data_IF_706259042241
#
_entry.id   IF_706259042241
#
_cell.length_a   1.000
_cell.length_b   1.000
_cell.length_c   1.000
_cell.angle_alpha   90.00
_cell.angle_beta   90.00
_cell.angle_gamma   90.00
#
_symmetry.space_group_name_H-M   'P 1'
#
loop_
_entity.id
_entity.type
_entity.pdbx_description
1 polymer ?
#
# COMPACT_ATOMS: atom_id res chain seq x y z
N UNK A 1 -20.60 25.76 -60.40
CA UNK A 1 -21.96 25.48 -59.93
C UNK A 1 -21.51 26.73 -58.26
N UNK A 2 -22.24 27.67 -58.15
CA UNK A 2 -21.80 28.41 -57.16
C UNK A 2 -21.39 27.81 -55.67
N UNK A 3 -20.58 28.01 -55.19
CA UNK A 3 -19.69 27.90 -53.81
C UNK A 3 -21.57 27.65 -52.80
N UNK A 4 -22.19 28.84 -52.72
CA UNK A 4 -23.08 28.83 -52.10
C UNK A 4 -24.35 27.96 -52.10
N UNK A 5 -24.46 27.35 -53.16
CA UNK A 5 -24.98 26.22 -53.35
C UNK A 5 -24.25 25.23 -52.71
N UNK A 6 -23.49 24.62 -52.96
CA UNK A 6 -23.05 23.30 -52.61
C UNK A 6 -22.91 23.25 -50.81
N UNK A 7 -22.72 24.60 -49.77
CA UNK A 7 -22.78 24.79 -49.03
C UNK A 7 -24.05 24.76 -48.38
N UNK A 8 -25.52 24.71 -49.14
CA UNK A 8 -26.21 24.90 -48.87
C UNK A 8 -27.28 23.46 -48.99
N UNK A 9 -26.34 22.46 -49.85
CA UNK A 9 -26.78 20.90 -49.69
C UNK A 9 -25.93 20.38 -48.83
N UNK A 10 -24.45 20.74 -48.20
CA UNK A 10 -24.04 20.38 -47.02
C UNK A 10 -25.26 20.11 -45.95
N UNK A 11 -25.60 21.49 -45.36
CA UNK A 11 -26.40 21.74 -44.17
C UNK A 11 -27.69 20.86 -44.83
N UNK A 12 -28.27 20.46 -45.61
CA UNK A 12 -29.12 19.27 -46.17
C UNK A 12 -29.47 18.36 -45.73
N UNK A 13 -28.10 17.38 -46.31
CA UNK A 13 -27.50 16.60 -45.90
C UNK A 13 -27.07 15.96 -44.70
N UNK A 14 -26.54 16.85 -43.64
CA UNK A 14 -25.74 17.25 -41.92
C UNK A 14 -27.73 17.12 -41.37
N UNK A 15 -28.64 17.65 -41.75
CA UNK A 15 -29.74 17.67 -41.11
C UNK A 15 -30.55 16.45 -41.55
N UNK A 16 -30.39 15.67 -42.41
CA UNK A 16 -30.90 14.32 -42.90
C UNK A 16 -29.88 13.06 -42.65
N UNK A 17 -28.84 13.51 -41.63
CA UNK A 17 -27.76 12.11 -41.33
C UNK A 17 -27.13 12.09 -42.46
N UNK A 18 -27.48 12.07 -43.53
CA UNK A 18 -26.27 11.71 -44.40
C UNK A 18 -24.77 12.10 -44.70
N UNK A 19 -23.69 11.79 -43.43
CA UNK A 19 -22.75 12.50 -43.19
C UNK A 19 -22.08 11.99 -44.58
N UNK A 20 -22.38 11.04 -45.46
CA UNK A 20 -21.61 10.51 -46.66
C UNK A 20 -21.45 11.67 -47.79
N UNK A 21 -22.77 12.06 -48.47
CA UNK A 21 -23.00 12.85 -49.02
C UNK A 21 -22.45 14.41 -48.65
N UNK A 22 -22.64 14.70 -47.09
CA UNK A 22 -21.71 15.97 -46.77
C UNK A 22 -20.50 16.13 -47.18
N UNK A 23 -19.94 14.89 -46.44
CA UNK A 23 -18.15 14.78 -46.66
C UNK A 23 -17.64 15.01 -48.15
N UNK A 24 -18.59 14.53 -49.02
CA UNK A 24 -17.98 14.26 -50.77
C UNK A 24 -18.13 15.89 -50.89
N UNK A 25 -19.54 16.50 -51.07
CA UNK A 25 -19.61 18.34 -51.10
C UNK A 25 -18.76 19.33 -50.14
N UNK A 26 -18.14 18.46 -49.22
CA UNK A 26 -17.46 19.37 -48.35
C UNK A 26 -15.64 19.46 -49.31
N UNK A 27 -15.52 18.05 -49.72
CA UNK A 27 -14.33 17.81 -50.47
C UNK A 27 -14.81 18.72 -52.03
N UNK A 28 -15.94 18.83 -52.64
CA UNK A 28 -15.35 19.51 -53.47
C UNK A 28 -15.67 21.40 -53.22
N UNK A 29 -16.10 21.80 -52.33
CA UNK A 29 -16.09 23.06 -51.51
C UNK A 29 -14.45 23.23 -51.38
N UNK A 30 -13.74 22.72 -50.69
CA UNK A 30 -12.79 22.76 -50.58
C UNK A 30 -11.20 22.41 -51.57
N UNK A 31 -12.17 22.10 -52.37
CA UNK A 31 -11.30 21.93 -53.95
C UNK A 31 -11.06 23.47 -54.68
N UNK A 32 -12.56 23.90 -54.58
CA UNK A 32 -12.48 25.06 -55.21
C UNK A 32 -12.08 26.54 -54.56
N UNK A 33 -12.02 26.38 -52.94
CA UNK A 33 -11.65 27.47 -51.68
C UNK A 33 -11.07 26.35 -50.83
N UNK A 34 -9.77 26.48 -50.79
CA UNK A 34 -8.94 25.34 -49.72
C UNK A 34 -8.87 26.00 -48.48
N UNK A 35 -9.29 27.15 -48.40
CA UNK A 35 -9.87 27.75 -47.30
C UNK A 35 -10.94 27.84 -46.46
N UNK A 36 -11.89 27.36 -46.95
CA UNK A 36 -13.30 27.71 -46.64
C UNK A 36 -13.79 27.09 -44.93
N UNK A 37 -13.99 28.35 -44.61
CA UNK A 37 -14.05 27.87 -42.93
C UNK A 37 -15.14 27.15 -42.42
N UNK A 38 -16.64 27.50 -43.04
CA UNK A 38 -17.87 26.74 -43.81
C UNK A 38 -17.57 24.80 -44.02
N UNK A 39 -16.53 25.26 -45.05
CA UNK A 39 -16.75 23.25 -45.38
C UNK A 39 -15.79 22.32 -43.96
N UNK A 40 -14.69 23.54 -43.62
CA UNK A 40 -14.15 22.51 -42.66
C UNK A 40 -14.97 22.81 -41.11
N UNK A 41 -15.97 23.30 -41.13
CA UNK A 41 -16.75 23.15 -39.61
C UNK A 41 -18.07 22.20 -39.90
N UNK A 42 -18.34 22.04 -41.40
CA UNK A 42 -18.75 21.06 -41.92
C UNK A 42 -19.01 19.71 -41.40
N UNK A 43 -17.19 19.38 -41.69
CA UNK A 43 -16.30 18.23 -41.00
C UNK A 43 -16.70 17.86 -40.10
N UNK A 44 -16.13 19.26 -38.92
CA UNK A 44 -16.11 18.55 -37.78
C UNK A 44 -17.13 18.58 -37.42
N UNK A 45 -18.49 19.03 -37.92
CA UNK A 45 -19.94 18.44 -37.64
C UNK A 45 -20.17 16.90 -37.62
N UNK A 46 -19.26 16.66 -39.02
CA UNK A 46 -20.12 15.24 -39.64
C UNK A 46 -18.47 14.27 -38.71
N UNK A 47 -17.39 15.03 -38.20
CA UNK A 47 -16.70 14.47 -36.79
C UNK A 47 -17.63 13.67 -35.78
N UNK A 48 -18.35 14.69 -35.22
CA UNK A 48 -18.69 14.56 -34.12
C UNK A 48 -20.61 14.19 -33.98
N UNK A 49 -20.81 13.44 -35.00
CA UNK A 49 -22.30 13.28 -35.31
C UNK A 49 -23.64 14.55 -35.87
N UNK A 50 -23.11 15.64 -35.49
CA UNK A 50 -23.79 17.01 -35.31
C UNK A 50 -24.35 16.77 -36.46
N UNK A 51 -25.96 17.58 -36.32
CA UNK A 51 -26.71 17.56 -37.34
C UNK A 51 -26.86 19.04 -37.99
N UNK A 52 -26.72 20.16 -36.86
CA UNK A 52 -26.59 21.33 -36.34
C UNK A 52 -25.55 21.66 -35.94
N UNK A 53 -24.62 22.98 -36.28
CA UNK A 53 -24.02 24.06 -35.48
C UNK A 53 -23.88 23.40 -33.75
N UNK A 54 -25.57 23.98 -33.54
CA UNK A 54 -25.34 23.97 -31.72
C UNK A 54 -25.27 22.37 -31.16
N UNK A 55 -25.16 21.23 -31.95
CA UNK A 55 -25.11 20.06 -31.57
C UNK A 55 -23.92 20.04 -30.79
N UNK A 56 -23.36 21.15 -31.40
CA UNK A 56 -21.12 20.80 -30.66
C UNK A 56 -21.96 21.68 -29.11
N UNK A 57 -22.73 22.22 -29.18
CA UNK A 57 -22.80 22.45 -27.67
C UNK A 57 -23.39 21.25 -26.59
N UNK A 58 -23.15 20.02 -27.16
CA UNK A 58 -23.45 18.93 -26.32
C UNK A 58 -22.89 17.27 -26.64
N UNK A 59 -21.90 17.88 -27.92
CA UNK A 59 -20.60 17.06 -27.64
C UNK A 59 -20.30 15.82 -26.43
N UNK A 60 -20.27 15.01 -26.48
CA UNK A 60 -19.32 14.02 -25.55
C UNK A 60 -18.00 14.39 -25.32
N UNK A 61 -17.36 14.87 -24.47
CA UNK A 61 -16.30 14.89 -23.96
C UNK A 61 -16.12 14.07 -22.35
N UNK A 62 -14.96 13.71 -22.60
CA UNK A 62 -14.18 12.68 -20.80
C UNK A 62 -13.95 14.06 -20.16
N UNK A 63 -15.08 13.83 -18.98
CA UNK A 63 -14.66 15.14 -18.44
C UNK A 63 -13.50 15.15 -17.54
N UNK A 64 -12.93 13.75 -17.66
CA UNK A 64 -11.27 13.76 -16.60
C UNK A 64 -10.22 13.69 -18.04
N UNK A 65 -10.53 14.09 -18.95
CA UNK A 65 -9.25 14.27 -20.04
C UNK A 65 -9.72 15.56 -20.86
N UNK A 66 -8.46 16.17 -20.27
CA UNK A 66 -8.36 18.10 -21.19
C UNK A 66 -8.25 17.28 -22.85
N UNK A 67 -7.95 16.60 -23.23
CA UNK A 67 -7.56 16.76 -24.78
C UNK A 67 -8.90 16.22 -25.57
N UNK A 68 -9.70 15.60 -24.83
CA UNK A 68 -10.90 15.21 -25.54
C UNK A 68 -12.05 17.10 -25.27
N UNK A 69 -11.48 17.76 -25.21
CA UNK A 69 -12.19 19.32 -25.69
C UNK A 69 -12.28 19.82 -26.99
N UNK A 70 -13.13 20.27 -27.55
CA UNK A 70 -13.03 20.85 -28.71
C UNK A 70 -12.11 21.37 -29.47
N UNK A 71 -11.29 22.92 -28.38
CA UNK A 71 -10.40 23.86 -28.61
C UNK A 71 -8.83 22.17 -28.95
N UNK A 72 -8.67 21.46 -28.17
CA UNK A 72 -7.78 20.29 -28.48
C UNK A 72 -7.84 19.50 -30.01
N UNK A 73 -9.01 19.54 -30.85
CA UNK A 73 -9.47 19.21 -31.82
C UNK A 73 -8.31 19.71 -32.36
N UNK A 74 -7.58 18.93 -33.51
CA UNK A 74 -7.28 18.88 -34.88
C UNK A 74 -7.92 19.83 -35.86
N UNK A 75 -9.43 19.03 -36.19
CA UNK A 75 -10.47 19.46 -36.87
C UNK A 75 -11.02 21.00 -36.30
N UNK A 76 -11.20 21.06 -34.92
CA UNK A 76 -11.53 22.23 -34.82
C UNK A 76 -10.86 23.62 -34.90
N UNK A 77 -9.16 23.67 -34.34
CA UNK A 77 -8.01 24.22 -35.14
C UNK A 77 -7.98 24.77 -36.57
N UNK A 78 -8.44 23.64 -37.28
CA UNK A 78 -8.34 23.85 -38.70
C UNK A 78 -9.69 24.39 -38.90
N UNK A 79 -10.73 24.39 -38.52
CA UNK A 79 -11.71 25.76 -38.61
C UNK A 79 -11.21 26.92 -38.32
N UNK A 80 -10.41 27.12 -36.95
CA UNK A 80 -9.93 28.06 -36.52
C UNK A 80 -9.42 29.15 -37.50
N UNK A 81 -8.33 28.40 -37.72
CA UNK A 81 -7.04 29.04 -38.96
C UNK A 81 -7.85 29.74 -40.00
N UNK A 82 -9.40 29.53 -40.59
CA UNK A 82 -9.76 29.76 -41.66
C UNK A 82 -11.25 30.51 -41.27
N UNK A 83 -11.45 30.46 -39.99
CA UNK A 83 -12.82 31.28 -39.70
C UNK A 83 -12.65 33.02 -38.92
N UNK A 84 -13.42 33.66 -39.68
CA UNK A 84 -13.78 35.13 -39.20
C UNK A 84 -13.77 35.32 -37.57
N UNK A 85 -13.48 36.29 -37.51
CA UNK A 85 -14.20 36.86 -35.97
C UNK A 85 -15.67 35.92 -35.30
N UNK A 86 -16.72 35.94 -36.29
CA UNK A 86 -17.85 35.90 -35.60
C UNK A 86 -18.08 34.41 -35.61
N UNK A 87 -17.33 33.33 -36.50
CA UNK A 87 -16.89 32.03 -36.59
C UNK A 87 -16.61 31.45 -35.30
N UNK A 88 -15.02 32.36 -35.22
CA UNK A 88 -14.07 32.06 -34.18
C UNK A 88 -15.34 32.11 -32.79
N UNK A 89 -15.82 32.97 -32.58
CA UNK A 89 -16.22 33.54 -31.70
C UNK A 89 -17.80 32.21 -31.63
N UNK A 90 -18.12 32.10 -32.19
CA UNK A 90 -19.19 31.10 -32.33
C UNK A 90 -18.66 29.94 -31.78
N UNK A 91 -17.42 29.24 -32.26
CA UNK A 91 -17.09 28.03 -31.88
C UNK A 91 -16.23 27.72 -30.59
N UNK A 92 -15.81 29.40 -29.87
CA UNK A 92 -15.46 29.29 -28.92
C UNK A 92 -16.76 29.07 -27.90
N UNK A 93 -17.83 29.25 -28.13
CA UNK A 93 -19.21 29.02 -27.44
C UNK A 93 -19.91 28.11 -27.14
N UNK A 94 -19.48 27.17 -28.35
CA UNK A 94 -19.83 25.89 -28.81
C UNK A 94 -18.43 24.81 -27.34
N UNK A 95 -17.57 25.21 -27.63
CA UNK A 95 -16.67 24.25 -26.91
C UNK A 95 -16.67 24.88 -24.94
N UNK A 96 -16.91 26.02 -24.58
CA UNK A 96 -17.05 26.75 -23.80
C UNK A 96 -18.95 25.69 -22.91
N UNK A 97 -19.70 25.72 -23.94
CA UNK A 97 -20.98 25.12 -23.48
C UNK A 97 -20.42 23.64 -23.52
N UNK A 98 -19.99 22.63 -24.38
CA UNK A 98 -19.64 20.93 -24.18
C UNK A 98 -19.17 20.60 -22.76
N UNK A 99 -18.19 21.81 -22.70
CA UNK A 99 -17.27 21.67 -20.90
C UNK A 99 -18.16 22.09 -20.08
N UNK A 100 -18.70 23.02 -19.89
CA UNK A 100 -20.33 23.51 -19.02
C UNK A 100 -21.30 22.26 -19.13
N UNK A 101 -21.54 21.91 -19.46
CA UNK A 101 -22.33 20.43 -19.59
C UNK A 101 -21.94 19.26 -19.00
N UNK A 102 -20.12 19.06 -19.19
CA UNK A 102 -20.23 17.60 -18.54
C UNK A 102 -19.75 18.89 -17.61
N UNK A 103 -19.41 19.41 -17.04
CA UNK A 103 -19.45 20.14 -15.39
C UNK A 103 -20.27 20.06 -14.67
N UNK A 104 -21.84 20.23 -15.18
CA UNK A 104 -22.88 20.24 -14.57
C UNK A 104 -22.80 18.15 -14.11
N UNK A 105 -22.47 17.57 -15.23
CA UNK A 105 -22.90 16.03 -14.76
C UNK A 105 -22.52 15.81 -13.56
N UNK A 106 -20.58 16.20 -13.33
CA UNK A 106 -20.42 15.81 -12.42
C UNK A 106 -20.64 16.54 -11.26
N UNK A 107 -21.12 17.55 -11.45
CA UNK A 107 -21.63 18.54 -10.55
C UNK A 107 -22.73 17.90 -9.30
N UNK A 108 -23.37 16.69 -10.29
CA UNK A 108 -24.43 16.16 -9.22
C UNK A 108 -24.28 14.87 -8.53
N UNK A 109 -23.04 14.19 -8.45
CA UNK A 109 -21.98 13.31 -7.78
C UNK A 109 -21.62 14.18 -6.20
N UNK A 110 -21.82 12.92 -5.51
CA UNK A 110 -21.28 13.74 -4.35
C UNK A 110 -19.78 13.51 -3.60
N UNK A 111 -19.42 12.48 -4.87
CA UNK A 111 -17.65 12.05 -4.77
C UNK A 111 -17.31 13.72 -4.54
N UNK A 112 -16.10 13.93 -3.76
CA UNK A 112 -15.33 14.93 -3.51
C UNK A 112 -14.07 15.32 -4.58
N UNK A 113 -13.93 14.15 -5.47
CA UNK A 113 -12.75 14.61 -6.98
C UNK A 113 -14.11 14.50 -8.00
N UNK A 114 -15.00 14.33 -8.16
CA UNK A 114 -16.23 14.79 -8.74
C UNK A 114 -16.23 16.05 -8.98
N UNK A 115 -16.51 16.86 -7.70
CA UNK A 115 -16.76 17.99 -7.20
C UNK A 115 -15.52 19.03 -7.61
N UNK A 116 -14.46 18.31 -7.48
CA UNK A 116 -13.29 19.27 -7.58
C UNK A 116 -13.02 19.10 -9.18
N UNK A 117 -13.37 18.56 -9.61
CA UNK A 117 -12.87 18.42 -11.41
C UNK A 117 -14.48 18.96 -11.85
N UNK A 118 -15.88 18.84 -11.48
CA UNK A 118 -16.73 19.69 -11.82
C UNK A 118 -16.16 21.23 -11.65
N UNK A 119 -15.66 21.76 -10.46
CA UNK A 119 -15.19 23.65 -10.29
C UNK A 119 -14.00 23.32 -11.29
N UNK A 120 -13.27 22.75 -11.49
CA UNK A 120 -12.22 22.88 -12.59
C UNK A 120 -12.59 23.27 -13.94
N UNK A 121 -13.75 22.22 -14.11
CA UNK A 121 -14.50 22.10 -15.54
C UNK A 121 -15.22 23.58 -16.24
N UNK A 122 -15.85 24.08 -14.78
CA UNK A 122 -16.39 25.26 -14.98
C UNK A 122 -15.62 26.66 -14.99
N UNK A 123 -13.98 26.46 -14.20
CA UNK A 123 -13.22 27.18 -14.93
C UNK A 123 -12.55 27.28 -16.11
N UNK A 124 -12.58 26.65 -16.70
CA UNK A 124 -12.11 25.54 -18.23
C UNK A 124 -13.41 26.46 -19.04
N UNK A 125 -14.72 25.99 -18.47
CA UNK A 125 -15.61 27.04 -19.48
C UNK A 125 -15.72 28.10 -19.31
N UNK A 126 -15.05 29.12 -18.67
CA UNK A 126 -15.12 30.72 -18.65
C UNK A 126 -16.38 31.42 -18.09
N UNK A 127 -16.29 32.24 -18.70
CA UNK A 127 -17.39 32.97 -18.70
C UNK A 127 -18.78 32.71 -19.24
N UNK A 128 -18.98 31.35 -19.53
CA UNK A 128 -20.08 30.90 -19.94
C UNK A 128 -21.84 30.40 -18.57
N UNK A 129 -22.37 31.64 -19.00
CA UNK A 129 -23.39 31.20 -18.11
C UNK A 129 -23.18 31.13 -16.60
N UNK A 130 -23.49 31.20 -15.37
CA UNK A 130 -23.13 30.54 -14.39
C UNK A 130 -21.94 30.08 -13.74
N UNK A 131 -21.28 29.78 -14.38
CA UNK A 131 -19.84 29.05 -14.40
C UNK A 131 -19.10 29.51 -13.13
N UNK A 132 -18.58 30.74 -13.06
CA UNK A 132 -18.02 31.50 -12.24
C UNK A 132 -18.83 31.02 -10.54
N UNK A 133 -19.95 31.08 -10.76
CA UNK A 133 -20.92 31.24 -9.22
C UNK A 133 -20.64 29.28 -8.66
N UNK A 134 -20.80 28.76 -10.00
CA UNK A 134 -20.57 27.32 -9.48
C UNK A 134 -18.85 27.06 -9.26
N UNK A 135 -18.28 27.65 -9.46
CA UNK A 135 -16.75 27.15 -8.57
C UNK A 135 -16.48 27.16 -7.84
N UNK A 136 -17.41 28.59 -7.08
CA UNK A 136 -17.07 28.60 -5.38
C UNK A 136 -17.59 27.58 -4.47
N UNK A 137 -19.10 27.48 -4.79
CA UNK A 137 -20.18 26.14 -4.67
C UNK A 137 -19.49 24.97 -4.47
N UNK A 138 -19.48 24.54 -5.70
CA UNK A 138 -18.76 23.18 -5.86
C UNK A 138 -17.34 22.72 -4.92
N UNK A 139 -16.38 23.60 -4.72
CA UNK A 139 -15.08 23.77 -4.09
C UNK A 139 -15.59 24.12 -2.82
N UNK A 140 -16.58 24.73 -2.21
CA UNK A 140 -17.11 24.55 -0.74
C UNK A 140 -17.72 22.85 -0.27
N UNK A 141 -18.22 22.75 -1.68
CA UNK A 141 -19.18 20.94 -1.08
C UNK A 141 -17.87 20.32 -1.17
N UNK A 142 -16.94 20.23 -2.13
CA UNK A 142 -15.62 19.54 -2.12
C UNK A 142 -15.01 19.47 -0.76
N UNK A 143 -14.74 20.39 -0.22
CA UNK A 143 -14.25 20.91 0.81
C UNK A 143 -14.73 20.15 2.13
N UNK A 144 -16.35 20.39 2.17
CA UNK A 144 -17.40 19.53 3.22
C UNK A 144 -17.64 18.47 2.89
N UNK A 145 -17.30 17.64 1.88
CA UNK A 145 -17.07 16.41 1.87
C UNK A 145 -16.12 15.81 2.33
N UNK A 146 -14.60 16.20 2.01
CA UNK A 146 -13.19 16.13 2.62
C UNK A 146 -13.07 16.06 4.17
N UNK A 147 -14.03 17.58 4.67
CA UNK A 147 -14.26 17.33 6.29
C UNK A 147 -14.77 16.61 6.94
N UNK A 148 -15.93 16.15 6.48
CA UNK A 148 -16.95 15.04 6.90
C UNK A 148 -15.80 14.13 7.30
N UNK A 149 -15.53 13.36 5.49
CA UNK A 149 -14.74 12.31 6.07
C UNK A 149 -13.79 12.25 7.18
N UNK A 150 -13.29 13.26 7.53
CA UNK A 150 -11.72 13.42 8.61
C UNK A 150 -12.63 13.30 9.77
N UNK A 151 -13.93 14.09 9.67
CA UNK A 151 -14.26 13.93 11.69
C UNK A 151 -15.06 12.82 11.72
N UNK A 152 -15.53 11.88 10.57
CA UNK A 152 -16.59 10.27 10.96
C UNK A 152 -14.82 9.93 11.49
N UNK A 153 -13.82 9.67 10.77
CA UNK A 153 -12.67 9.10 11.73
C UNK A 153 -12.23 9.23 13.06
N UNK A 154 -11.79 10.87 13.25
CA UNK A 154 -11.38 11.43 14.40
C UNK A 154 -12.76 11.14 15.47
N UNK A 155 -14.20 10.93 14.91
CA UNK A 155 -15.10 10.65 16.18
C UNK A 155 -15.31 9.58 16.21
N UNK A 156 -14.75 8.04 15.79
CA UNK A 156 -15.07 6.77 15.99
C UNK A 156 -13.63 6.26 17.00
N UNK A 157 -14.69 5.78 17.89
CA UNK A 157 -13.79 5.45 19.35
C UNK A 157 -12.45 4.35 19.22
N UNK A 158 -12.47 3.93 17.65
CA UNK A 158 -11.80 2.37 17.77
C UNK A 158 -10.83 2.46 16.10
N UNK A 159 -11.17 3.78 15.81
CA UNK A 159 -9.86 4.32 14.50
C UNK A 159 -8.26 3.96 15.01
N UNK A 160 -8.02 3.15 13.80
CA UNK A 160 -6.82 2.51 13.89
C UNK A 160 -5.45 4.22 14.30
N UNK A 161 -4.43 3.97 14.05
CA UNK A 161 -3.22 4.75 13.54
C UNK A 161 -3.41 5.56 12.28
N UNK A 162 -3.74 4.32 11.40
CA UNK A 162 -3.43 4.37 9.72
C UNK A 162 -4.39 5.35 9.89
N UNK A 163 -6.37 5.08 9.98
CA UNK A 163 -7.18 5.78 9.42
C UNK A 163 -6.94 6.85 10.18
N UNK A 164 -6.46 7.34 10.88
CA UNK A 164 -6.32 8.66 11.53
C UNK A 164 -5.58 9.31 11.08
N UNK A 165 -3.88 9.02 10.84
CA UNK A 165 -3.10 9.68 9.89
C UNK A 165 -3.88 10.03 8.49
N UNK A 166 -4.61 9.15 7.97
CA UNK A 166 -5.40 9.68 6.44
C UNK A 166 -6.21 10.90 6.71
N UNK A 167 -6.65 10.74 7.82
CA UNK A 167 -7.80 11.58 8.19
C UNK A 167 -6.96 13.24 8.43
N UNK A 168 -5.32 13.56 9.02
CA UNK A 168 -4.53 14.29 8.91
C UNK A 168 -4.14 14.80 8.00
N UNK A 169 -4.08 13.74 6.56
CA UNK A 169 -4.27 14.45 5.48
C UNK A 169 -4.83 14.84 4.70
N UNK A 170 -6.15 14.11 4.35
CA UNK A 170 -7.42 15.04 4.63
C UNK A 170 -7.45 16.52 4.50
N UNK A 171 -7.74 16.50 6.21
CA UNK A 171 -7.97 17.74 6.88
C UNK A 171 -6.32 18.93 5.99
N UNK A 172 -5.19 18.27 5.66
CA UNK A 172 -4.32 19.15 5.27
C UNK A 172 -4.39 19.74 3.87
N UNK A 173 -5.06 19.19 3.15
CA UNK A 173 -5.35 19.50 2.04
C UNK A 173 -6.82 20.43 2.11
N UNK A 174 -7.21 20.89 3.00
CA UNK A 174 -8.20 21.90 3.31
C UNK A 174 -8.22 22.43 4.70
N UNK A 175 -6.86 23.23 4.60
CA UNK A 175 -6.26 23.93 5.80
C UNK A 175 -7.16 24.77 6.24
N UNK A 176 -7.72 26.02 5.64
CA UNK A 176 -8.45 27.29 5.75
C UNK A 176 -9.56 26.57 5.80
N UNK A 177 -10.51 25.57 5.54
CA UNK A 177 -12.11 25.41 6.02
C UNK A 177 -12.51 25.01 7.60
N UNK A 178 -13.18 25.72 7.57
CA UNK A 178 -13.69 25.52 9.19
C UNK A 178 -12.69 25.54 10.03
N UNK A 179 -12.40 24.98 10.69
CA UNK A 179 -11.60 24.37 11.90
C UNK A 179 -10.49 23.41 11.46
N UNK A 180 -10.25 22.93 10.51
CA UNK A 180 -9.37 21.88 9.60
C UNK A 180 -8.13 21.34 10.53
N UNK A 181 -7.68 22.74 11.05
CA UNK A 181 -6.36 22.73 12.11
C UNK A 181 -6.55 22.57 13.08
N UNK A 182 -7.45 22.47 13.56
CA UNK A 182 -7.48 22.40 14.92
C UNK A 182 -8.17 20.43 15.50
N UNK A 183 -9.16 20.03 13.89
CA UNK A 183 -9.44 18.75 13.65
C UNK A 183 -7.94 17.97 13.53
N UNK A 184 -7.30 18.61 12.72
CA UNK A 184 -6.10 18.07 12.37
C UNK A 184 -4.93 17.74 13.64
N UNK A 185 -4.82 18.43 14.13
CA UNK A 185 -3.68 18.73 15.42
C UNK A 185 -4.60 17.84 16.85
N UNK A 186 -5.94 17.31 16.85
CA UNK A 186 -6.60 16.48 17.20
C UNK A 186 -6.70 14.96 16.86
N UNK A 187 -6.43 14.98 15.51
CA UNK A 187 -6.22 13.41 14.65
C UNK A 187 -4.35 12.89 15.24
N UNK A 188 -4.00 13.50 15.19
CA UNK A 188 -2.30 13.80 15.27
C UNK A 188 -2.00 13.08 16.49
N UNK A 189 -2.73 13.96 18.01
CA UNK A 189 -2.92 13.39 19.51
C UNK A 189 -3.40 12.02 19.25
N UNK A 190 -4.67 11.80 19.01
CA UNK A 190 -5.50 10.54 18.85
C UNK A 190 -4.72 9.79 17.99
N UNK A 191 -3.34 9.57 16.90
CA UNK A 191 -2.83 8.70 16.18
C UNK A 191 -1.52 8.38 16.79
N UNK A 192 -1.07 9.22 17.88
CA UNK A 192 -0.27 9.32 18.57
C UNK A 192 -0.53 8.43 20.04
N UNK A 193 -1.56 8.40 20.40
CA UNK A 193 -2.17 7.24 20.99
C UNK A 193 -2.89 6.07 21.01
N UNK A 194 -3.05 5.72 19.59
CA UNK A 194 -3.13 4.46 18.96
C UNK A 194 -1.89 3.67 19.09
N UNK A 195 -0.96 4.96 18.15
CA UNK A 195 0.39 3.75 18.75
C UNK A 195 0.90 3.53 19.54
N UNK A 196 0.89 4.29 20.79
CA UNK A 196 1.12 3.95 22.02
C UNK A 196 0.62 2.78 22.49
N UNK A 197 -0.71 2.66 22.12
CA UNK A 197 -1.54 1.64 23.03
C UNK A 197 -1.74 0.61 22.26
N UNK A 198 -1.24 0.37 20.98
CA UNK A 198 -0.53 -0.73 19.89
C UNK A 198 0.46 -1.50 20.23
N UNK A 199 1.58 -0.67 20.68
CA UNK A 199 3.14 -0.87 21.05
C UNK A 199 3.23 -1.05 22.01
N UNK A 200 2.18 -0.65 23.31
CA UNK A 200 1.95 -1.07 24.35
C UNK A 200 1.37 -2.81 24.47
N UNK A 201 0.31 -2.92 24.08
CA UNK A 201 -0.27 -4.29 24.05
C UNK A 201 1.04 -4.82 22.52
N UNK A 202 1.98 -5.03 22.04
CA UNK A 202 2.82 -5.60 21.45
C UNK A 202 3.56 -6.28 22.51
N UNK A 203 4.12 -5.22 23.30
CA UNK A 203 5.15 -5.61 24.17
C UNK A 203 4.68 -6.69 25.15
N UNK A 204 3.45 -6.32 25.80
CA UNK A 204 2.91 -7.72 26.23
C UNK A 204 2.79 -8.79 25.67
N UNK A 205 2.45 -9.12 24.45
CA UNK A 205 2.00 -10.33 23.82
C UNK A 205 3.43 -10.85 23.50
N UNK A 206 4.10 -10.06 23.53
CA UNK A 206 5.56 -10.31 23.44
C UNK A 206 6.41 -11.26 24.56
N UNK A 207 6.37 -10.07 25.20
CA UNK A 207 6.73 -10.58 27.15
C UNK A 207 6.06 -12.28 27.16
N UNK A 208 4.31 -12.46 27.20
CA UNK A 208 3.62 -13.33 27.43
C UNK A 208 4.07 -14.66 26.14
N UNK A 209 4.81 -14.64 25.38
CA UNK A 209 5.25 -15.93 24.61
C UNK A 209 6.16 -16.47 25.05
N UNK A 210 7.00 -16.40 26.51
CA UNK A 210 7.92 -17.05 27.03
C UNK A 210 9.29 -17.62 26.22
N UNK A 211 9.43 -16.44 25.08
CA UNK A 211 10.75 -16.38 24.30
C UNK A 211 11.40 -15.58 25.08
N UNK A 212 12.52 -15.69 25.72
CA UNK A 212 13.52 -14.55 26.06
C UNK A 212 14.00 -13.91 25.23
N UNK A 213 14.14 -13.98 23.68
CA UNK A 213 14.53 -13.01 22.78
C UNK A 213 13.32 -11.78 22.53
N UNK A 214 12.02 -12.47 22.72
CA UNK A 214 10.77 -11.40 22.62
C UNK A 214 10.58 -10.37 24.26
N UNK A 215 10.98 -11.31 25.16
CA UNK A 215 10.56 -11.23 26.31
C UNK A 215 11.82 -9.46 26.40
N UNK A 216 12.94 -9.37 26.04
CA UNK A 216 13.89 -8.25 25.63
C UNK A 216 13.94 -7.52 25.08
N UNK A 217 12.83 -7.87 23.89
CA UNK A 217 12.10 -6.70 23.15
C UNK A 217 11.42 -6.08 23.77
N UNK A 218 10.33 -7.06 24.51
CA UNK A 218 9.08 -6.28 25.20
C UNK A 218 9.84 -5.46 26.27
N UNK A 219 10.70 -5.50 26.97
CA UNK A 219 10.90 -4.85 28.02
C UNK A 219 11.99 -3.38 27.17
N UNK A 220 12.59 -3.20 26.10
CA UNK A 220 12.92 -2.07 25.41
C UNK A 220 11.82 -1.51 25.16
N UNK A 221 10.84 -2.22 24.48
CA UNK A 221 9.50 -1.39 24.16
C UNK A 221 8.58 -0.87 25.17
N UNK A 222 9.19 -1.38 26.55
CA UNK A 222 8.58 -0.64 27.64
C UNK A 222 9.16 0.09 28.33
N UNK A 223 10.78 0.23 28.16
CA UNK A 223 11.50 1.51 28.29
C UNK A 223 11.74 3.31 27.21
N UNK A 224 11.00 2.64 26.18
CA UNK A 224 11.03 3.59 25.21
C UNK A 224 9.36 4.16 25.48
N UNK A 225 8.54 3.21 25.99
CA UNK A 225 7.15 3.69 26.58
C UNK A 225 7.03 4.59 27.91
N UNK A 226 8.20 5.09 28.09
CA UNK A 226 8.33 5.32 29.83
C UNK A 226 7.77 6.26 29.92
N UNK A 227 6.56 6.62 31.15
CA UNK A 227 5.31 7.43 31.53
C UNK A 227 3.94 6.78 30.58
N UNK A 228 3.64 5.97 30.08
CA UNK A 228 2.71 5.42 29.49
C UNK A 228 2.15 4.11 30.29
N UNK A 229 0.73 4.32 30.95
CA UNK A 229 0.20 3.60 31.79
C UNK A 229 1.11 2.49 32.71
N UNK A 230 1.30 1.28 32.83
CA UNK A 230 2.33 0.72 33.75
C UNK A 230 3.61 0.36 32.97
N UNK A 231 4.04 1.17 32.14
CA UNK A 231 5.34 0.69 31.04
C UNK A 231 6.45 0.47 31.84
N UNK A 232 6.53 1.24 32.68
CA UNK A 232 7.65 1.80 33.59
C UNK A 232 7.83 0.58 34.89
N UNK A 233 6.63 0.30 35.29
CA UNK A 233 6.53 -1.11 36.32
C UNK A 233 7.01 -2.37 35.14
N UNK A 234 5.97 -2.76 34.29
CA UNK A 234 6.53 -3.71 33.07
C UNK A 234 7.90 -3.81 32.86
N UNK A 235 8.49 -2.90 32.58
CA UNK A 235 9.67 -2.82 31.90
C UNK A 235 11.08 -3.36 32.93
N UNK A 236 10.35 -3.01 34.48
CA UNK A 236 11.21 -3.66 35.30
C UNK A 236 11.57 -5.26 35.83
N UNK A 237 9.79 -5.51 35.77
CA UNK A 237 9.36 -7.05 35.91
C UNK A 237 10.66 -7.75 34.95
N UNK A 238 10.12 -7.14 33.69
CA UNK A 238 10.83 -7.89 32.26
C UNK A 238 11.91 -8.02 32.62
N UNK A 239 12.80 -6.93 32.91
CA UNK A 239 14.52 -7.19 33.14
C UNK A 239 14.31 -8.22 34.19
N UNK A 240 14.13 -8.27 35.26
CA UNK A 240 14.13 -8.92 36.63
C UNK A 240 14.28 -10.37 36.11
N UNK A 241 13.11 -10.58 35.49
CA UNK A 241 12.37 -11.96 34.35
C UNK A 241 13.76 -12.50 33.59
N UNK A 242 14.29 -11.61 32.74
CA UNK A 242 15.26 -11.64 31.90
C UNK A 242 16.69 -12.44 32.96
N UNK A 243 16.98 -11.62 33.98
CA UNK A 243 18.41 -11.91 34.74
C UNK A 243 17.86 -13.14 35.67
N UNK A 244 17.11 -13.45 35.68
CA UNK A 244 16.73 -14.83 36.68
C UNK A 244 16.75 -15.75 35.52
N UNK A 245 16.41 -15.63 34.04
CA UNK A 245 16.65 -16.77 33.18
C UNK A 245 17.97 -16.99 32.84
N UNK A 246 18.76 -15.54 32.32
CA UNK A 246 20.44 -16.33 32.84
C UNK A 246 20.95 -16.56 33.69
N UNK A 247 20.45 -16.37 35.17
CA UNK A 247 20.88 -16.64 36.28
C UNK A 247 20.91 -18.24 36.03
N UNK A 248 20.06 -18.62 36.13
CA UNK A 248 19.41 -19.98 35.94
C UNK A 248 19.88 -21.37 35.07
N UNK A 249 20.19 -20.49 33.89
CA UNK A 249 20.63 -20.90 32.92
C UNK A 249 22.15 -21.14 33.09
N UNK A 250 22.67 -20.54 33.83
CA UNK A 250 24.19 -20.24 33.81
C UNK A 250 24.17 -21.49 35.06
N UNK A 251 23.37 -21.26 36.32
CA UNK A 251 23.19 -22.15 37.25
C UNK A 251 23.46 -23.59 36.58
N UNK A 252 22.99 -23.94 35.63
CA UNK A 252 22.13 -25.31 34.64
C UNK A 252 23.31 -25.70 33.92
N UNK A 253 24.15 -24.90 33.47
CA UNK A 253 24.94 -25.02 32.54
C UNK A 253 26.66 -25.69 33.99
N UNK A 254 26.64 -25.40 34.51
CA UNK A 254 27.63 -24.78 35.71
C UNK A 254 27.20 -26.49 36.56
N UNK A 255 26.06 -26.72 36.75
CA UNK A 255 25.92 -28.37 37.27
C UNK A 255 26.18 -29.50 35.68
N UNK A 256 25.64 -29.09 34.84
CA UNK A 256 25.85 -30.31 33.79
C UNK A 256 27.43 -30.19 33.37
N UNK A 257 28.54 -29.61 34.03
CA UNK A 257 29.62 -28.75 33.63
C UNK A 257 30.23 -30.76 34.80
N UNK A 258 29.70 -29.92 35.81
CA UNK A 258 30.23 -30.89 36.82
C UNK A 258 29.66 -32.40 36.86
N UNK A 259 28.87 -32.73 36.38
CA UNK A 259 27.95 -33.72 36.54
C UNK A 259 29.37 -34.84 35.27
N UNK A 260 29.48 -33.89 34.56
CA UNK A 260 30.19 -34.39 33.38
C UNK A 260 31.79 -34.46 33.48
N UNK A 261 32.46 -33.87 34.86
CA UNK A 261 33.67 -33.84 34.89
C UNK A 261 33.63 -34.91 36.24
N UNK A 262 32.42 -35.31 37.09
CA UNK A 262 32.21 -36.32 37.96
C UNK A 262 32.15 -37.59 37.23
N UNK A 263 31.28 -37.43 36.44
CA UNK A 263 31.48 -38.76 35.30
C UNK A 263 32.96 -39.21 34.63
N UNK A 264 33.28 -38.12 34.17
CA UNK A 264 34.65 -38.85 33.88
C UNK A 264 35.79 -39.27 34.31
N UNK A 265 35.52 -38.77 36.16
CA UNK A 265 36.43 -38.73 37.19
C UNK A 265 36.24 -40.44 37.81
N UNK A 266 34.97 -40.41 37.56
CA UNK A 266 34.45 -41.84 37.68
C UNK A 266 35.00 -43.01 36.95
N UNK A 267 35.04 -42.50 35.86
CA UNK A 267 35.44 -43.83 34.18
C UNK A 267 36.85 -43.74 34.48
N UNK A 268 37.41 -42.37 34.73
CA UNK A 268 38.82 -42.66 34.64
C UNK A 268 39.26 -43.73 35.93
N UNK A 269 38.82 -43.46 37.10
CA UNK A 269 39.14 -43.98 38.28
C UNK A 269 38.57 -45.53 37.92
N UNK A 270 37.94 -46.37 37.66
CA UNK A 270 37.64 -47.62 37.12
C UNK A 270 38.35 -48.53 36.57
N UNK A 271 38.87 -47.45 35.67
CA UNK A 271 39.86 -47.84 34.43
C UNK A 271 41.35 -48.39 34.75
N UNK A 272 41.58 -47.27 35.99
CA UNK A 272 42.96 -47.57 36.41
C UNK A 272 42.74 -48.18 37.74
N UNK A 273 41.66 -48.84 38.55
CA UNK A 273 41.22 -49.79 39.02
C UNK A 273 41.60 -50.97 38.73
N UNK A 274 40.76 -51.45 37.03
CA UNK A 274 40.75 -52.54 36.74
C UNK A 274 42.28 -52.71 35.84
N UNK A 275 42.92 -51.84 35.36
CA UNK A 275 44.38 -51.93 34.97
C UNK A 275 45.37 -52.28 36.07
N UNK A 276 44.73 -51.84 37.48
CA UNK A 276 45.80 -52.45 38.34
C UNK A 276 45.15 -54.28 38.47
N UNK A 277 44.49 -54.67 38.67
CA UNK A 277 44.02 -55.89 39.24
C UNK A 277 44.01 -56.63 37.87
N UNK A 278 44.39 -56.70 36.64
CA UNK A 278 44.39 -57.37 35.31
C UNK A 278 46.04 -57.93 35.72
N UNK A 279 47.17 -57.25 35.96
CA UNK A 279 48.18 -58.32 36.32
C UNK A 279 48.37 -59.26 37.28
N UNK A 280 47.26 -58.63 38.48
CA UNK A 280 47.60 -59.49 39.76
C UNK A 280 46.64 -60.93 39.26
N UNK A 281 45.10 -60.74 38.36
CA UNK A 281 44.61 -61.65 38.02
C UNK A 281 45.46 -63.05 37.15
N UNK A 282 46.47 -62.36 36.02
CA UNK A 282 46.95 -62.57 35.38
C UNK A 282 48.03 -64.13 35.83
N UNK A 283 48.45 -63.14 36.94
CA UNK A 283 49.60 -63.77 37.76
C UNK A 283 48.94 -64.87 38.66
N UNK A 284 47.70 -64.66 38.73
CA UNK A 284 46.79 -65.56 39.50
C UNK A 284 46.36 -67.19 38.98
N UNK A 285 46.06 -67.04 37.67
CA UNK A 285 45.68 -67.57 36.93
C UNK A 285 47.12 -68.46 36.34
N UNK A 286 48.38 -67.90 35.90
CA UNK A 286 49.59 -68.33 35.88
C UNK A 286 49.87 -69.72 36.63
N UNK A 287 49.77 -69.04 37.90
CA UNK A 287 49.99 -70.16 38.95
C UNK A 287 48.58 -70.91 39.62
N UNK A 288 47.90 -70.99 38.84
CA UNK A 288 46.50 -72.08 38.60
C UNK A 288 47.36 -73.24 38.03
N UNK A 289 47.53 -72.11 36.50
CA UNK A 289 47.58 -72.93 35.63
C UNK A 289 49.22 -74.39 35.95
N UNK A 290 49.83 -73.46 36.22
CA UNK A 290 51.08 -74.33 36.86
C UNK A 290 50.66 -75.35 37.94
N UNK A 291 49.56 -75.57 38.86
CA UNK A 291 49.96 -76.56 39.76
C UNK A 291 48.61 -77.21 39.51
N UNK A 292 48.20 -77.05 37.94
CA UNK A 292 47.58 -77.96 37.29
C UNK A 292 48.10 -78.69 36.24
N UNK A 293 49.23 -78.47 35.70
CA UNK A 293 50.29 -78.89 34.80
C UNK A 293 51.36 -79.31 36.18
N UNK A 294 51.83 -79.00 37.11
CA UNK A 294 51.99 -80.13 38.25
C UNK A 294 51.11 -81.32 38.77
N UNK A 295 49.64 -81.09 38.65
CA UNK A 295 49.27 -82.33 38.73
C UNK A 295 49.50 -83.39 37.74
N UNK A 296 49.12 -82.83 36.60
CA UNK A 296 49.05 -83.70 35.66
C UNK A 296 50.08 -84.79 35.43
N UNK A 297 51.25 -83.85 35.43
CA UNK A 297 52.41 -84.24 35.19
C UNK A 297 52.89 -85.39 36.81
N UNK A 298 52.29 -85.27 37.76
CA UNK A 298 52.66 -86.38 38.58
C UNK A 298 51.32 -87.28 38.54
N UNK A 299 50.49 -87.03 38.17
CA UNK A 299 49.93 -88.41 37.62
C UNK A 299 50.25 -89.10 36.45
N UNK A 300 50.55 -88.20 35.66
CA UNK A 300 51.52 -89.37 34.37
C UNK A 300 52.76 -89.78 35.23
N UNK A 301 53.27 -89.68 35.76
CA UNK A 301 54.11 -90.29 36.57
C UNK A 301 53.50 -91.45 37.09
N UNK A 302 52.71 -91.33 37.86
CA UNK A 302 52.54 -92.18 38.81
C UNK A 302 52.20 -93.82 37.47
N UNK A 303 50.97 -93.20 36.55
CA UNK A 303 50.19 -93.68 35.89
C UNK A 303 51.49 -94.71 35.24
N UNK A 304 52.70 -94.25 34.73
CA UNK A 304 53.68 -94.79 34.07
C UNK A 304 54.34 -95.33 35.18
N UNK A 305 54.23 -95.33 36.38
CA UNK A 305 54.96 -96.30 37.48
C UNK A 305 54.03 -97.66 37.98
N UNK A 306 52.98 -97.15 37.87
CA UNK A 306 51.84 -98.43 38.13
C UNK A 306 52.45 -99.62 36.74
N UNK A 307 52.75 -99.08 35.99
CA UNK A 307 52.21 -100.30 34.55
C UNK A 307 54.13 -101.25 33.88
N UNK A 308 54.85 -100.86 35.10
CA UNK A 308 55.74 -101.77 35.23
C UNK A 308 55.55 -102.38 36.44
#
# INVERSE_FOLDING_TARGET
MEIQALLNSIRAFLAAGDTASAEEYCARVLEQEPGNAEAFLFRLMIKYGARQETDLENIGIDPYNDDTFLRNDEAYKKVLSCADPELAKKLAGYDSASIYNAAMTLAEQEDEKALYRAAYLFERSGRYKNASEMVSSLRKRADETVYNKALKVINEPASSEQELSEAVKLLERIPYFKDSRVQRNRAIELAEEAFRERTYNEAIAKAGSGDPKLMIEAAKIMDDLSGYKEADTLAREYHTAIEDYYKAKREETERRRRETEERAFIAESSVKEKNELIPHLITLALRVAGIVCGIAILFFLWFYLTQV
#
